data_IF_543661345848
#
_entry.id   IF_543661345848
#
_cell.length_a   1.000
_cell.length_b   1.000
_cell.length_c   1.000
_cell.angle_alpha   90.00
_cell.angle_beta   90.00
_cell.angle_gamma   90.00
#
_symmetry.space_group_name_H-M   'P 1'
#
loop_
_entity.id
_entity.type
_entity.pdbx_description
1 polymer ?
#
# COMPACT_ATOMS: atom_id res chain seq x y z
N UNK A 1 4.20 -16.47 12.67
CA UNK A 1 3.07 -15.22 12.81
C UNK A 1 1.94 -15.54 12.24
N UNK A 2 0.12 -15.31 12.54
CA UNK A 2 -0.98 -15.51 12.21
C UNK A 2 -1.08 -14.62 11.47
N UNK A 3 -1.36 -14.56 9.67
CA UNK A 3 -1.47 -13.72 9.16
C UNK A 3 -2.91 -12.93 9.24
N UNK A 4 -2.76 -11.49 9.46
CA UNK A 4 -4.17 -10.55 9.32
C UNK A 4 -5.47 -11.33 8.85
N UNK A 5 -5.18 -11.84 7.68
CA UNK A 5 -6.38 -12.83 7.01
C UNK A 5 -6.99 -13.59 7.91
N UNK A 6 -6.09 -14.52 8.59
CA UNK A 6 -6.73 -15.58 9.39
C UNK A 6 -7.61 -14.70 10.81
N UNK A 7 -6.74 -13.68 10.84
CA UNK A 7 -7.36 -13.11 12.12
C UNK A 7 -8.54 -12.24 12.26
N UNK A 8 -9.17 -11.95 11.10
CA UNK A 8 -10.67 -12.17 10.48
C UNK A 8 -11.65 -13.02 10.31
N UNK A 9 -10.67 -14.22 9.65
CA UNK A 9 -11.69 -15.06 9.42
C UNK A 9 -11.69 -15.73 10.94
N UNK A 10 -11.06 -15.53 11.97
CA UNK A 10 -11.51 -16.08 13.10
C UNK A 10 -12.47 -15.02 14.22
N UNK A 11 -12.89 -13.73 13.64
CA UNK A 11 -13.60 -12.76 13.81
C UNK A 11 -14.69 -13.26 13.56
N UNK A 12 -14.84 -13.78 12.48
CA UNK A 12 -16.03 -14.14 11.53
C UNK A 12 -16.71 -15.19 11.82
N UNK A 13 -15.77 -16.02 11.97
CA UNK A 13 -16.07 -17.61 12.76
C UNK A 13 -17.37 -17.24 14.03
N UNK A 14 -16.48 -16.21 14.39
CA UNK A 14 -17.18 -15.98 16.63
C UNK A 14 -17.96 -15.39 16.23
N UNK A 15 -18.39 -14.57 15.00
CA UNK A 15 -19.75 -13.54 14.73
C UNK A 15 -20.46 -14.69 14.48
N UNK A 16 -20.42 -15.66 13.56
CA UNK A 16 -21.95 -16.79 12.89
C UNK A 16 -22.17 -17.74 14.01
N UNK A 17 -21.24 -17.60 15.11
CA UNK A 17 -21.47 -18.45 16.05
C UNK A 17 -22.28 -17.87 16.82
N UNK A 18 -22.39 -16.45 17.16
CA UNK A 18 -23.86 -15.99 17.57
C UNK A 18 -22.91 -15.11 18.98
N UNK A 19 -21.37 -14.73 19.46
CA UNK A 19 -20.84 -14.18 20.19
C UNK A 19 -20.81 -12.58 19.50
N UNK A 20 -21.44 -12.03 20.86
CA UNK A 20 -21.36 -10.19 20.50
C UNK A 20 -19.55 -9.91 20.66
N UNK A 21 -19.84 -8.84 19.72
CA UNK A 21 -18.48 -8.03 19.38
C UNK A 21 -17.26 -7.67 20.33
N UNK A 22 -18.20 -7.59 21.62
CA UNK A 22 -17.48 -7.35 22.94
C UNK A 22 -16.83 -8.84 23.26
N UNK A 23 -17.25 -9.84 23.59
CA UNK A 23 -16.92 -10.89 23.88
C UNK A 23 -15.59 -11.12 22.78
N UNK A 24 -15.66 -11.16 21.32
CA UNK A 24 -14.64 -11.17 20.76
C UNK A 24 -13.61 -10.97 20.59
N UNK A 25 -13.92 -9.09 21.17
CA UNK A 25 -12.63 -8.21 21.38
C UNK A 25 -12.14 -8.81 22.13
N UNK A 26 -12.84 -9.46 23.77
CA UNK A 26 -11.71 -9.68 24.81
C UNK A 26 -11.06 -11.11 24.32
N UNK A 27 -11.95 -11.71 23.79
CA UNK A 27 -10.98 -13.41 23.57
C UNK A 27 -9.99 -13.10 22.93
N UNK A 28 -9.88 -12.35 21.54
CA UNK A 28 -8.90 -12.08 20.63
C UNK A 28 -7.56 -10.75 20.87
N UNK A 29 -8.14 -10.47 22.15
CA UNK A 29 -6.92 -9.22 22.27
C UNK A 29 -7.28 -8.06 21.22
N UNK A 30 -8.28 -7.79 20.77
CA UNK A 30 -8.63 -6.79 19.38
C UNK A 30 -9.66 -5.64 20.23
N UNK A 31 -9.47 -4.51 18.88
CA UNK A 31 -10.20 -3.57 19.25
C UNK A 31 -11.68 -3.82 18.85
N UNK A 32 -13.01 -3.70 19.68
CA UNK A 32 -14.65 -3.56 19.24
C UNK A 32 -14.63 -3.04 17.93
N UNK A 33 -14.08 -1.80 17.68
CA UNK A 33 -13.80 -1.67 16.11
C UNK A 33 -13.28 -2.32 15.21
N UNK A 34 -12.18 -3.10 15.70
CA UNK A 34 -11.92 -4.29 14.60
C UNK A 34 -13.12 -5.50 13.87
N UNK A 35 -13.69 -5.51 15.48
CA UNK A 35 -14.59 -6.43 15.10
C UNK A 35 -16.24 -5.93 14.41
N UNK A 36 -16.33 -4.26 14.28
CA UNK A 36 -17.44 -3.74 13.62
C UNK A 36 -16.68 -3.66 12.37
N UNK A 37 -15.75 -3.72 11.82
CA UNK A 37 -15.03 -3.61 10.39
C UNK A 37 -15.03 -4.99 9.65
N UNK A 38 -14.56 -6.17 10.31
CA UNK A 38 -15.07 -7.13 9.79
C UNK A 38 -16.62 -7.42 9.72
N UNK A 39 -17.57 -6.89 10.60
CA UNK A 39 -18.47 -7.45 10.37
C UNK A 39 -19.56 -6.72 9.38
N UNK A 40 -19.04 -5.55 9.73
CA UNK A 40 -19.20 -4.75 8.20
C UNK A 40 -18.98 -4.82 6.82
N UNK A 41 -17.32 -5.03 6.74
CA UNK A 41 -16.85 -5.22 5.36
C UNK A 41 -16.27 -6.32 4.79
N UNK A 42 -16.37 -7.43 5.75
CA UNK A 42 -16.26 -8.61 5.44
C UNK A 42 -14.99 -9.00 5.86
N UNK A 43 -13.89 -10.45 5.07
CA UNK A 43 -12.61 -10.56 5.82
C UNK A 43 -11.90 -9.91 4.42
N UNK A 44 -11.92 -10.04 3.52
CA UNK A 44 -11.17 -9.37 2.41
C UNK A 44 -10.83 -7.62 2.59
N UNK A 45 -10.19 -7.11 2.07
CA UNK A 45 -9.59 -6.29 2.50
C UNK A 45 -9.66 -5.29 0.97
N UNK A 46 -10.44 -4.31 0.91
CA UNK A 46 -10.56 -3.49 -0.40
C UNK A 46 -9.28 -3.50 -0.72
N UNK A 47 -9.45 -3.84 -2.58
CA UNK A 47 -7.79 -3.13 -3.39
C UNK A 47 -7.62 -1.09 -3.02
N UNK A 48 -6.45 -0.67 -2.41
CA UNK A 48 -6.78 0.54 -2.73
C UNK A 48 -6.79 0.69 -4.07
N UNK A 49 -7.44 1.97 -4.21
CA UNK A 49 -7.79 2.89 -5.42
C UNK A 49 -6.72 3.37 -6.11
N UNK A 50 -5.22 3.75 -5.44
CA UNK A 50 -4.33 4.23 -5.75
C UNK A 50 -3.25 3.55 -6.61
N UNK A 51 -3.84 3.49 -7.70
CA UNK A 51 -2.47 3.20 -9.14
C UNK A 51 -1.27 4.08 -9.30
N UNK A 52 -0.32 4.35 -8.65
CA UNK A 52 0.72 4.87 -9.01
C UNK A 52 0.46 5.23 -10.14
N UNK A 53 1.16 6.13 -10.75
CA UNK A 53 1.22 6.79 -11.95
C UNK A 53 3.00 5.86 -12.41
N UNK A 54 2.91 5.17 -13.20
CA UNK A 54 4.15 4.67 -13.49
C UNK A 54 4.62 5.79 -14.91
N UNK A 55 5.80 6.24 -14.27
CA UNK A 55 6.51 6.84 -15.16
C UNK A 55 7.44 6.15 -16.29
N UNK A 56 7.43 5.83 -17.20
CA UNK A 56 8.21 4.70 -18.41
C UNK A 56 9.63 5.08 -18.30
N UNK A 57 10.18 3.61 -17.67
CA UNK A 57 11.47 3.98 -17.32
C UNK A 57 12.25 4.14 -18.45
N UNK A 58 12.22 4.17 -20.01
CA UNK A 58 12.81 4.31 -20.85
C UNK A 58 12.98 5.96 -20.69
N UNK A 59 12.42 6.75 -20.47
CA UNK A 59 11.91 8.16 -20.55
C UNK A 59 13.19 8.65 -19.58
N UNK A 60 13.11 8.25 -18.16
CA UNK A 60 13.49 8.53 -17.10
C UNK A 60 15.20 8.21 -17.43
N UNK A 61 15.38 7.23 -17.88
CA UNK A 61 16.90 7.28 -18.27
C UNK A 61 17.66 7.83 -19.28
N UNK A 62 16.57 8.09 -20.21
CA UNK A 62 17.11 8.82 -21.47
C UNK A 62 16.80 10.94 -20.92
N UNK A 63 16.84 10.59 -20.19
CA UNK A 63 16.10 12.15 -19.09
C UNK A 63 17.53 12.38 -18.61
N UNK A 64 17.98 11.31 -18.33
CA UNK A 64 19.16 11.43 -16.95
C UNK A 64 20.27 11.28 -17.84
N UNK A 65 20.26 10.88 -18.87
CA UNK A 65 21.71 10.70 -19.98
C UNK A 65 21.94 11.80 -20.61
N UNK A 66 20.82 12.30 -21.28
CA UNK A 66 21.24 13.77 -21.94
C UNK A 66 21.84 15.04 -20.60
N UNK A 67 21.39 14.98 -19.90
CA UNK A 67 22.46 15.72 -19.02
C UNK A 67 22.62 15.04 -17.54
N UNK A 68 23.74 14.23 -17.58
CA UNK A 68 23.93 13.77 -16.39
C UNK A 68 24.28 14.46 -15.16
N UNK A 69 24.86 15.69 -15.04
CA UNK A 69 25.86 16.58 -14.40
C UNK A 69 24.00 17.40 -13.49
N UNK A 70 22.73 17.83 -14.19
CA UNK A 70 21.84 18.24 -13.83
C UNK A 70 21.02 17.61 -12.78
N UNK A 71 21.02 18.24 -11.78
CA UNK A 71 20.14 17.58 -10.74
C UNK A 71 18.49 17.13 -11.25
N UNK A 72 18.46 15.92 -10.08
CA UNK A 72 17.23 14.90 -10.43
C UNK A 72 16.21 16.12 -10.49
N UNK A 73 16.08 17.31 -9.24
CA UNK A 73 14.82 18.54 -9.16
C UNK A 73 14.31 19.12 -10.78
N UNK A 74 15.74 19.38 -11.33
CA UNK A 74 15.13 19.94 -12.75
C UNK A 74 14.96 19.12 -13.57
N UNK A 75 15.25 17.49 -13.57
CA UNK A 75 14.57 16.83 -14.35
C UNK A 75 12.95 16.50 -14.25
N UNK A 76 12.83 16.82 -12.50
CA UNK A 76 11.62 16.35 -12.58
C UNK A 76 10.67 17.52 -12.71
N UNK A 77 11.53 18.76 -12.83
CA UNK A 77 10.64 19.72 -13.45
C UNK A 77 10.49 20.26 -15.17
N UNK A 78 11.26 19.63 -15.43
CA UNK A 78 11.09 19.77 -17.38
C UNK A 78 10.24 18.26 -17.47
N UNK A 79 10.05 17.52 -16.68
CA UNK A 79 9.23 16.29 -17.06
C UNK A 79 7.97 16.53 -16.62
N UNK A 80 7.73 17.17 -15.96
CA UNK A 80 6.69 18.03 -15.17
C UNK A 80 6.07 17.28 -13.95
N UNK A 81 6.64 16.56 -13.25
CA UNK A 81 6.20 15.76 -12.45
C UNK A 81 7.35 15.75 -10.96
N UNK A 82 5.99 15.61 -9.68
CA UNK A 82 6.95 15.60 -8.22
C UNK A 82 8.33 14.89 -8.11
N UNK A 83 9.35 15.73 -8.16
CA UNK A 83 10.60 15.16 -7.75
C UNK A 83 10.76 13.89 -6.65
N UNK A 84 9.53 13.58 -5.76
CA UNK A 84 9.80 12.26 -5.40
C UNK A 84 9.37 11.25 -6.27
N UNK A 85 8.33 10.95 -7.07
CA UNK A 85 7.76 10.50 -8.23
C UNK A 85 9.43 10.30 -9.38
N UNK A 86 10.48 11.17 -9.57
CA UNK A 86 11.91 10.55 -10.62
C UNK A 86 12.57 10.18 -9.42
N UNK A 87 12.99 10.34 -8.23
CA UNK A 87 13.57 9.63 -7.72
C UNK A 87 13.11 8.07 -6.70
N UNK A 88 11.57 7.80 -6.87
CA UNK A 88 11.25 6.55 -6.64
C UNK A 88 11.30 5.94 -7.95
N UNK A 89 11.64 6.58 -9.36
CA UNK A 89 11.98 5.18 -10.02
C UNK A 89 13.53 5.40 -10.61
N UNK A 90 14.28 6.19 -10.31
CA UNK A 90 15.23 5.93 -9.96
C UNK A 90 15.93 4.91 -9.47
N UNK A 91 15.59 4.74 -8.26
CA UNK A 91 15.66 4.22 -7.33
C UNK A 91 15.57 2.38 -7.92
N UNK A 92 14.24 2.46 -8.17
CA UNK A 92 13.23 1.05 -8.95
C UNK A 92 14.16 0.59 -10.11
N UNK A 93 14.99 1.57 -10.74
CA UNK A 93 15.59 1.38 -11.87
C UNK A 93 16.98 0.80 -11.50
N UNK A 94 17.75 1.39 -10.41
CA UNK A 94 19.49 1.47 -9.86
C UNK A 94 19.33 0.16 -9.09
N UNK A 95 17.51 0.24 -8.17
CA UNK A 95 17.99 -1.79 -7.78
C UNK A 95 17.55 -2.70 -8.11
N UNK A 96 17.52 -2.50 -9.75
CA UNK A 96 17.04 -3.55 -10.31
C UNK A 96 18.52 -4.76 -10.85
N UNK A 97 19.51 -4.07 -11.10
CA UNK A 97 20.55 -3.95 -11.63
C UNK A 97 21.31 -5.19 -10.04
#
# INVERSE_FOLDING_TARGET
MSSERDRRLQVRALLDSGQTPTEIACQLGISRKTVYNVKAGGVERKVGSGGKRTLDEEEVIRAIEEDPLKSLRSHARDMGIPKSTLVDNVKKIGGRS
#
